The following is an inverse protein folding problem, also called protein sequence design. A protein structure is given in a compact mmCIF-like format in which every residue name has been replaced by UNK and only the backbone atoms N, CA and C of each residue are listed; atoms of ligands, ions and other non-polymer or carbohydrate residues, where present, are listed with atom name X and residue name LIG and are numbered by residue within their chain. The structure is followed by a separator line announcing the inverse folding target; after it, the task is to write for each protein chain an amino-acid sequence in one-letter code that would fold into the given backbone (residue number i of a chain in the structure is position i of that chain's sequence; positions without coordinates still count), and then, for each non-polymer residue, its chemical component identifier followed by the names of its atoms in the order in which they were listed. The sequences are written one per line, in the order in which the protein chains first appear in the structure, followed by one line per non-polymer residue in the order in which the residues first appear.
data_IF_938730301364
#
_entry.id   IF_938730301364
#
_cell.length_a   1.000
_cell.length_b   1.000
_cell.length_c   1.000
_cell.angle_alpha   90.00
_cell.angle_beta   90.00
_cell.angle_gamma   90.00
#
_symmetry.space_group_name_H-M   'P 1'
#
loop_
_entity.id
_entity.type
_entity.pdbx_description
1 polymer ?
#
# COMPACT_ATOMS: atom_id res chain seq x y z
N UNK A 1 87.29 -29.38 -7.54
CA UNK A 1 86.49 -29.75 -6.11
C UNK A 1 85.45 -28.88 -5.93
N UNK A 2 84.13 -28.98 -5.57
CA UNK A 2 83.11 -28.09 -5.25
C UNK A 2 83.38 -27.15 -3.85
N UNK A 3 82.67 -25.83 -4.15
CA UNK A 3 82.66 -25.06 -3.12
C UNK A 3 81.21 -25.27 -2.57
N UNK A 4 81.50 -26.29 -1.07
CA UNK A 4 80.66 -26.25 -0.21
C UNK A 4 80.11 -25.27 0.11
N UNK A 5 78.39 -24.92 -0.43
CA UNK A 5 77.77 -23.81 0.03
C UNK A 5 76.87 -24.27 1.08
N UNK A 6 77.26 -23.33 2.05
CA UNK A 6 76.73 -23.67 3.68
C UNK A 6 75.32 -23.14 3.57
N UNK A 7 74.26 -23.86 3.47
CA UNK A 7 72.90 -24.26 4.02
C UNK A 7 72.61 -22.73 5.30
N UNK A 8 72.41 -21.77 5.27
CA UNK A 8 72.16 -21.36 6.32
C UNK A 8 70.86 -21.67 6.26
N UNK A 9 70.23 -22.54 7.79
CA UNK A 9 68.86 -22.91 8.13
C UNK A 9 68.05 -21.65 8.31
N UNK A 10 66.90 -21.13 7.81
CA UNK A 10 65.99 -20.15 7.73
C UNK A 10 65.39 -21.02 8.80
N UNK A 11 66.04 -20.08 10.48
CA UNK A 11 65.32 -20.43 11.50
C UNK A 11 63.82 -19.28 11.18
N UNK A 12 63.15 -19.60 11.26
CA UNK A 12 61.56 -18.22 11.28
C UNK A 12 61.99 -18.17 12.44
N UNK A 13 62.14 -16.65 12.96
CA UNK A 13 62.43 -16.02 14.12
C UNK A 13 61.07 -14.97 13.89
N UNK A 14 60.01 -16.40 14.94
CA UNK A 14 59.30 -15.48 15.53
C UNK A 14 59.40 -14.52 16.57
N UNK A 15 59.46 -13.54 16.28
CA UNK A 15 59.62 -12.48 17.38
C UNK A 15 58.37 -12.16 18.69
N UNK A 16 59.14 -12.78 19.70
CA UNK A 16 58.21 -13.06 20.53
C UNK A 16 58.07 -11.38 21.22
N UNK A 17 57.18 -11.31 21.12
CA UNK A 17 55.98 -9.82 21.89
C UNK A 17 56.94 -10.05 23.00
N UNK A 18 56.96 -8.54 23.56
CA UNK A 18 57.61 -8.13 25.32
C UNK A 18 56.41 -8.56 26.00
N UNK A 19 56.19 -8.83 27.19
CA UNK A 19 55.03 -9.06 27.81
C UNK A 19 54.60 -7.51 27.95
N UNK A 20 55.17 -6.42 28.20
CA UNK A 20 54.63 -5.25 28.04
C UNK A 20 53.64 -5.29 27.00
N UNK A 21 54.19 -4.98 25.48
CA UNK A 21 53.56 -5.20 24.46
C UNK A 21 52.15 -5.60 24.47
N UNK A 22 52.36 -7.14 24.75
CA UNK A 22 51.76 -8.24 25.30
C UNK A 22 50.25 -7.90 25.59
N UNK A 23 50.66 -6.80 26.71
CA UNK A 23 49.64 -6.39 27.47
C UNK A 23 48.90 -4.91 27.53
N UNK A 24 49.33 -4.17 26.59
CA UNK A 24 48.88 -2.89 25.86
C UNK A 24 48.30 -3.93 24.85
N UNK A 25 48.48 -4.51 23.70
CA UNK A 25 47.30 -4.99 22.87
C UNK A 25 46.61 -5.70 23.52
N UNK A 26 46.31 -6.57 24.50
CA UNK A 26 45.33 -7.33 25.33
C UNK A 26 44.68 -6.16 25.82
N UNK A 27 44.79 -4.96 26.54
CA UNK A 27 43.99 -3.86 26.61
C UNK A 27 43.26 -3.29 25.65
N UNK A 28 44.34 -3.34 24.86
CA UNK A 28 43.60 -2.28 22.96
C UNK A 28 42.23 -3.37 22.65
N UNK A 29 42.37 -4.92 22.68
CA UNK A 29 41.39 -5.45 22.50
C UNK A 29 40.48 -5.93 23.17
N UNK A 30 40.43 -5.75 24.53
CA UNK A 30 39.62 -5.88 25.68
C UNK A 30 38.66 -3.96 25.76
N UNK A 31 39.46 -2.94 24.97
CA UNK A 31 38.81 -1.94 25.23
C UNK A 31 37.64 -1.84 23.93
N UNK A 32 37.96 -2.61 22.83
CA UNK A 32 37.31 -2.64 21.67
C UNK A 32 36.54 -3.36 21.78
N UNK A 33 36.45 -4.19 22.49
CA UNK A 33 35.32 -5.26 22.47
C UNK A 33 34.32 -4.60 23.84
N UNK A 34 34.78 -3.75 24.79
CA UNK A 34 33.92 -2.64 25.40
C UNK A 34 32.85 -2.38 24.65
N UNK A 35 33.73 -1.34 23.75
CA UNK A 35 33.36 -0.60 22.99
C UNK A 35 32.22 -1.01 22.09
N UNK A 36 32.76 -2.01 21.63
CA UNK A 36 31.58 -3.19 20.67
C UNK A 36 30.28 -3.68 21.29
N UNK A 37 30.68 -4.08 22.39
CA UNK A 37 29.45 -4.33 23.80
C UNK A 37 28.63 -3.14 23.75
N UNK A 38 28.72 -2.16 23.99
CA UNK A 38 28.26 -0.73 24.02
C UNK A 38 27.70 -0.53 22.27
N UNK A 39 28.05 -0.76 21.92
CA UNK A 39 27.33 -0.17 20.53
C UNK A 39 26.46 -1.03 19.91
N UNK A 40 26.25 -2.43 19.65
CA UNK A 40 25.20 -3.59 20.16
C UNK A 40 23.90 -3.16 21.28
N UNK A 41 24.61 -3.10 22.51
CA UNK A 41 23.69 -2.36 23.58
C UNK A 41 22.46 -1.08 22.93
N UNK A 42 23.36 -0.43 22.31
CA UNK A 42 23.06 1.17 21.87
C UNK A 42 22.05 0.43 20.29
N UNK A 43 22.39 -0.19 19.43
CA UNK A 43 21.54 -0.49 17.97
C UNK A 43 20.38 -1.63 18.75
N UNK A 44 20.21 -2.10 20.04
CA UNK A 44 19.57 -3.13 20.53
C UNK A 44 18.07 -2.02 21.21
N UNK A 45 18.52 -0.98 21.99
CA UNK A 45 17.96 0.09 22.86
C UNK A 45 17.44 0.61 21.39
N UNK A 46 18.21 1.20 20.32
CA UNK A 46 17.44 1.78 19.52
C UNK A 46 16.02 1.50 18.43
N UNK A 47 16.49 -0.20 18.50
CA UNK A 47 15.14 -1.00 17.82
C UNK A 47 14.12 -0.95 18.60
N UNK A 48 14.21 -1.47 19.76
CA UNK A 48 13.29 -1.51 20.76
C UNK A 48 12.61 -0.02 20.80
N UNK A 49 13.04 0.90 20.96
CA UNK A 49 12.97 2.37 20.64
C UNK A 49 11.65 2.46 19.66
N UNK A 50 12.41 2.54 18.49
CA UNK A 50 11.63 2.27 17.38
C UNK A 50 10.61 1.31 17.14
N UNK A 51 10.62 0.44 17.47
CA UNK A 51 8.99 -0.38 18.03
C UNK A 51 7.95 0.33 18.91
N UNK A 52 8.33 0.92 19.45
CA UNK A 52 7.66 1.46 20.31
C UNK A 52 6.96 2.85 19.73
N UNK A 53 7.86 3.56 19.15
CA UNK A 53 7.55 4.63 18.07
C UNK A 53 5.99 3.93 16.93
N UNK A 54 6.59 2.94 16.37
CA UNK A 54 5.58 2.38 16.02
C UNK A 54 4.19 1.94 16.11
N UNK A 55 4.56 1.38 17.28
CA UNK A 55 3.67 0.88 18.01
C UNK A 55 2.37 2.35 18.57
N UNK A 56 3.14 3.76 18.73
CA UNK A 56 2.33 4.80 19.05
C UNK A 56 1.51 5.22 18.00
N UNK A 57 2.70 5.54 16.82
CA UNK A 57 1.76 5.33 15.60
C UNK A 57 0.92 4.93 14.71
N UNK A 58 0.68 3.68 15.17
CA UNK A 58 -0.35 2.44 14.68
C UNK A 58 -1.57 2.96 15.74
N UNK A 59 -1.33 3.24 17.17
CA UNK A 59 -2.68 3.55 17.95
C UNK A 59 -3.38 5.07 17.45
N UNK A 60 -2.35 6.08 17.00
CA UNK A 60 -2.70 7.46 16.48
C UNK A 60 -3.65 6.93 14.95
N UNK A 61 -3.35 6.49 14.23
CA UNK A 61 -3.73 6.34 13.39
C UNK A 61 -4.84 5.69 13.14
N UNK A 62 -4.59 4.10 13.86
CA UNK A 62 -6.41 3.86 14.36
C UNK A 62 -7.45 4.72 15.10
N UNK A 63 -7.07 5.67 15.95
CA UNK A 63 -7.81 6.68 16.30
C UNK A 63 -8.34 7.39 15.32
N UNK A 64 -7.11 8.24 14.57
CA UNK A 64 -7.97 9.13 13.32
C UNK A 64 -8.78 8.23 12.88
N UNK A 65 -8.44 7.04 12.35
CA UNK A 65 -9.34 6.60 11.18
C UNK A 65 -11.20 5.79 12.20
N UNK A 66 -10.90 5.77 13.15
CA UNK A 66 -12.23 5.92 14.61
C UNK A 66 -12.64 6.96 14.08
N UNK A 67 -12.24 7.86 14.53
CA UNK A 67 -12.44 9.43 14.45
C UNK A 67 -12.95 9.80 12.96
N UNK A 68 -12.60 9.46 11.97
CA UNK A 68 -12.85 9.99 10.56
C UNK A 68 -14.34 9.43 9.67
N UNK A 69 -14.66 8.65 10.43
CA UNK A 69 -15.99 7.30 10.21
C UNK A 69 -16.01 6.89 8.90
N UNK A 70 -14.46 6.93 8.29
CA UNK A 70 -14.45 6.75 6.82
C UNK A 70 -15.17 5.94 6.24
N UNK A 71 -15.84 4.82 6.54
CA UNK A 71 -16.70 3.79 6.03
C UNK A 71 -15.65 2.60 5.50
N UNK A 72 -14.38 2.65 5.62
CA UNK A 72 -13.77 1.58 5.01
C UNK A 72 -13.79 0.12 6.02
N UNK A 73 -13.42 -1.26 5.50
CA UNK A 73 -13.45 -2.30 6.20
C UNK A 73 -12.21 -1.64 6.90
N UNK A 74 -12.91 -2.69 8.23
CA UNK A 74 -11.50 -3.35 9.10
C UNK A 74 -10.46 -4.12 8.73
N UNK A 75 -9.13 -3.82 8.31
CA UNK A 75 -7.89 -4.05 7.94
C UNK A 75 -7.42 -5.73 8.08
N UNK A 76 -7.81 -6.03 9.56
CA UNK A 76 -7.41 -7.21 10.49
C UNK A 76 -8.64 -8.26 9.86
N UNK A 77 -9.87 -7.99 8.91
CA UNK A 77 -10.81 -8.73 9.24
C UNK A 77 -11.17 -8.54 7.63
N UNK A 78 -10.51 -9.68 6.86
CA UNK A 78 -10.53 -10.28 5.50
C UNK A 78 -12.30 -10.23 4.91
N UNK A 79 -12.52 -11.19 5.74
CA UNK A 79 -14.17 -10.87 5.62
C UNK A 79 -15.17 -9.86 5.33
N UNK A 80 -14.82 -8.55 5.88
CA UNK A 80 -15.31 -7.54 5.89
C UNK A 80 -14.50 -6.46 4.88
N UNK A 81 -13.19 -6.94 4.05
CA UNK A 81 -12.82 -6.52 2.83
C UNK A 81 -13.52 -6.88 1.78
N UNK A 82 -14.08 -8.02 1.77
CA UNK A 82 -14.51 -9.04 0.23
C UNK A 82 -16.07 -8.64 0.36
N UNK A 83 -16.60 -8.05 1.78
CA UNK A 83 -17.97 -7.39 1.50
C UNK A 83 -17.94 -6.23 1.16
N UNK A 84 -17.00 -5.46 1.48
CA UNK A 84 -16.94 -4.25 0.93
C UNK A 84 -16.73 -3.75 -0.69
N UNK A 85 -15.54 -4.70 -0.68
CA UNK A 85 -15.94 -4.78 -2.55
C UNK A 85 -17.16 -5.54 -2.81
N UNK A 86 -17.67 -6.27 -2.87
CA UNK A 86 -19.05 -6.23 -3.45
C UNK A 86 -20.06 -5.88 -2.90
N UNK A 87 -20.13 -4.92 -1.79
CA UNK A 87 -21.28 -3.42 -1.90
C UNK A 87 -20.55 -2.66 -2.79
N UNK A 88 -19.00 -2.28 -3.46
CA UNK A 88 -18.95 -1.52 -4.72
C UNK A 88 -19.11 -1.77 -5.94
N UNK A 89 -19.03 -2.92 -6.10
CA UNK A 89 -19.27 -3.74 -7.17
C UNK A 89 -21.48 -3.63 -7.58
N UNK A 90 -21.65 -4.30 -6.32
CA UNK A 90 -23.17 -3.71 -6.25
C UNK A 90 -23.64 -2.01 -6.67
N UNK A 91 -22.93 -1.33 -6.18
CA UNK A 91 -23.18 -0.17 -6.42
C UNK A 91 -22.64 0.51 -7.62
N UNK A 92 -21.62 -0.09 -8.14
CA UNK A 92 -21.73 0.55 -9.36
C UNK A 92 -22.42 -0.33 -10.81
N UNK A 93 -23.16 -1.87 -10.76
CA UNK A 93 -24.00 -2.45 -11.27
C UNK A 93 -25.62 -1.52 -11.16
N UNK A 94 -26.46 -0.72 -9.70
CA UNK A 94 -27.20 -0.20 -9.54
C UNK A 94 -26.94 0.73 -10.65
N UNK A 95 -26.17 1.93 -10.40
CA UNK A 95 -25.68 3.01 -11.43
C UNK A 95 -25.91 2.33 -12.89
N UNK A 96 -24.95 1.50 -13.46
CA UNK A 96 -24.86 0.88 -14.79
C UNK A 96 -26.68 0.94 -14.72
N UNK A 97 -27.68 0.33 -14.36
CA UNK A 97 -29.20 0.17 -14.60
C UNK A 97 -29.64 1.42 -14.98
N UNK A 98 -29.32 2.26 -13.67
CA UNK A 98 -30.01 3.75 -13.64
C UNK A 98 -29.35 4.80 -14.79
N UNK A 99 -28.31 4.27 -15.35
CA UNK A 99 -27.65 5.07 -16.47
C UNK A 99 -28.57 4.74 -17.72
N UNK A 100 -29.00 5.83 -18.37
CA UNK A 100 -29.88 6.31 -19.10
C UNK A 100 -29.06 6.92 -20.04
N UNK A 101 -28.69 6.49 -20.85
CA UNK A 101 -27.82 7.65 -21.94
C UNK A 101 -28.45 8.32 -22.29
N UNK A 102 -28.05 10.18 -22.07
CA UNK A 102 -28.47 11.49 -22.08
C UNK A 102 -28.88 11.86 -23.52
N UNK A 103 -27.56 11.48 -24.53
CA UNK A 103 -27.91 11.57 -26.23
C UNK A 103 -29.78 10.75 -27.02
N UNK A 104 -29.90 9.65 -25.63
CA UNK A 104 -31.26 9.26 -26.75
C UNK A 104 -32.43 9.80 -26.18
N UNK A 105 -32.28 11.17 -24.98
CA UNK A 105 -33.39 11.86 -24.36
C UNK A 105 -33.56 13.29 -25.14
N UNK A 106 -32.19 13.29 -26.22
CA UNK A 106 -32.43 14.61 -27.01
C UNK A 106 -33.82 14.59 -27.67
N UNK A 107 -34.14 15.31 -27.41
CA UNK A 107 -35.77 16.39 -28.57
C UNK A 107 -35.08 17.42 -29.06
N UNK A 108 -34.72 18.28 -29.81
CA UNK A 108 -34.61 19.02 -30.53
C UNK A 108 -36.06 19.66 -30.95
N UNK A 109 -36.93 19.62 -30.91
CA UNK A 109 -38.26 20.09 -31.21
C UNK A 109 -38.72 20.42 -30.22
N UNK A 110 -38.39 19.98 -28.59
CA UNK A 110 -39.05 20.38 -27.16
C UNK A 110 -39.04 21.59 -26.91
N UNK A 111 -38.39 22.88 -27.81
CA UNK A 111 -38.44 24.55 -27.99
C UNK A 111 -39.22 25.14 -28.44
N UNK A 112 -40.25 24.22 -29.68
CA UNK A 112 -40.90 24.44 -29.75
C UNK A 112 -42.77 23.98 -29.82
N UNK A 113 -42.53 23.27 -28.40
CA UNK A 113 -43.89 22.79 -27.73
C UNK A 113 -43.73 24.43 -26.83
N UNK A 114 -45.32 25.02 -27.18
CA UNK A 114 -46.08 25.74 -26.06
C UNK A 114 -46.26 25.55 -24.55
N UNK A 115 -46.27 24.52 -24.34
CA UNK A 115 -46.49 23.83 -22.55
C UNK A 115 -45.36 24.41 -21.93
N UNK A 116 -46.24 25.21 -20.40
CA UNK A 116 -45.70 25.68 -19.56
C UNK A 116 -44.41 24.54 -18.73
N UNK A 117 -45.02 23.64 -18.75
CA UNK A 117 -44.22 22.37 -17.79
C UNK A 117 -43.02 22.18 -18.22
N UNK A 118 -42.67 22.35 -19.64
CA UNK A 118 -41.96 21.26 -20.88
C UNK A 118 -40.62 21.92 -20.30
N UNK A 119 -39.55 20.82 -19.79
CA UNK A 119 -38.06 21.25 -19.71
C UNK A 119 -37.60 21.21 -21.11
N UNK A 120 -36.28 22.05 -21.83
CA UNK A 120 -35.82 22.40 -22.57
C UNK A 120 -34.78 21.13 -22.87
N UNK A 121 -35.52 19.31 -23.56
CA UNK A 121 -34.32 18.76 -23.78
C UNK A 121 -33.46 18.63 -25.16
N UNK A 122 -32.72 20.12 -25.38
CA UNK A 122 -31.98 20.08 -26.78
C UNK A 122 -30.75 19.25 -26.30
N UNK A 123 -29.88 19.10 -27.40
CA UNK A 123 -28.30 18.94 -27.06
C UNK A 123 -27.60 19.61 -25.95
N UNK A 124 -27.92 20.62 -26.62
CA UNK A 124 -26.59 22.01 -25.78
C UNK A 124 -27.02 22.34 -23.96
N UNK A 125 -28.34 21.69 -23.85
CA UNK A 125 -28.60 22.17 -22.22
C UNK A 125 -28.54 20.39 -22.00
N UNK A 126 -28.79 19.16 -22.45
CA UNK A 126 -28.73 18.01 -21.67
C UNK A 126 -26.86 17.72 -21.33
N UNK A 127 -26.20 18.31 -22.64
CA UNK A 127 -24.56 18.33 -22.64
C UNK A 127 -24.17 18.63 -21.14
N UNK A 128 -24.90 20.13 -20.54
CA UNK A 128 -24.37 20.44 -19.37
C UNK A 128 -25.17 19.49 -17.87
N UNK A 129 -26.03 18.71 -18.31
CA UNK A 129 -26.20 17.62 -17.25
C UNK A 129 -25.92 15.92 -17.45
N UNK A 130 -24.60 16.21 -18.19
CA UNK A 130 -24.26 14.84 -18.51
C UNK A 130 -23.75 14.33 -17.17
N UNK A 131 -23.69 12.66 -16.69
CA UNK A 131 -23.01 11.97 -16.11
C UNK A 131 -21.54 11.99 -15.46
N UNK A 132 -20.75 12.48 -14.88
CA UNK A 132 -19.61 12.47 -14.30
C UNK A 132 -19.35 10.69 -13.93
N UNK A 133 -19.35 9.95 -15.07
CA UNK A 133 -18.82 8.46 -14.82
C UNK A 133 -17.52 8.55 -14.32
N UNK A 134 -16.85 9.59 -14.84
CA UNK A 134 -14.48 9.26 -14.41
C UNK A 134 -14.99 9.79 -12.98
N UNK A 135 -16.02 10.57 -12.31
CA UNK A 135 -15.55 10.51 -10.76
C UNK A 135 -16.44 9.63 -10.18
N UNK A 136 -17.34 8.62 -10.35
CA UNK A 136 -17.78 7.54 -9.83
C UNK A 136 -16.84 6.60 -9.70
N UNK A 137 -15.68 6.16 -10.91
CA UNK A 137 -14.84 5.27 -10.54
C UNK A 137 -13.40 5.90 -9.70
N UNK A 138 -12.99 7.30 -10.54
CA UNK A 138 -11.82 7.71 -9.71
C UNK A 138 -12.10 7.32 -7.70
N UNK A 139 -13.53 7.22 -7.47
CA UNK A 139 -14.14 7.60 -5.80
C UNK A 139 -14.07 5.97 -5.41
N UNK A 140 -14.41 5.09 -5.98
CA UNK A 140 -14.16 3.59 -5.89
C UNK A 140 -12.90 3.15 -5.74
N UNK A 141 -12.36 3.28 -7.17
CA UNK A 141 -10.90 3.03 -7.20
C UNK A 141 -9.84 3.84 -5.99
N UNK A 142 -10.21 5.03 -5.72
CA UNK A 142 -9.33 5.73 -4.50
C UNK A 142 -9.67 4.74 -3.18
N UNK A 143 -10.95 4.61 -3.06
CA UNK A 143 -11.31 3.52 -1.83
C UNK A 143 -10.72 2.41 -1.29
N UNK A 144 -10.42 1.49 -2.64
CA UNK A 144 -9.45 0.55 -2.73
C UNK A 144 -8.26 0.26 -2.51
N UNK A 145 -7.79 1.68 -3.05
CA UNK A 145 -6.48 1.83 -2.71
C UNK A 145 -6.16 2.08 -1.34
N UNK A 146 -6.71 2.65 -1.19
CA UNK A 146 -6.92 3.09 0.52
C UNK A 146 -6.96 1.95 1.62
N UNK A 147 -7.83 1.06 0.87
CA UNK A 147 -7.81 -0.38 2.13
C UNK A 147 -6.64 -1.13 1.21
N UNK A 148 -6.34 -1.22 0.26
CA UNK A 148 -4.65 -1.71 0.32
C UNK A 148 -3.46 -1.12 1.31
N UNK A 149 -3.57 0.20 1.35
CA UNK A 149 -2.82 0.64 2.04
C UNK A 149 -2.92 0.40 3.33
N UNK A 150 -3.76 0.17 4.15
CA UNK A 150 -4.28 -0.09 5.09
C UNK A 150 -4.11 -1.86 5.24
N UNK A 151 -4.15 -2.23 4.11
CA UNK A 151 -4.15 -3.79 5.03
C UNK A 151 -2.42 -4.34 4.03
N UNK A 152 -1.62 -3.39 3.72
CA UNK A 152 -0.18 -3.75 4.12
C UNK A 152 0.07 -2.90 4.90
N UNK A 153 0.01 -2.37 5.74
CA UNK A 153 0.48 -1.47 7.09
C UNK A 153 0.14 -2.82 8.15
N UNK A 154 -0.80 -3.62 8.18
CA UNK A 154 -1.26 -4.71 8.70
C UNK A 154 0.01 -5.28 8.49
N UNK A 155 0.16 -5.88 7.38
CA UNK A 155 0.82 -7.13 7.04
C UNK A 155 2.08 -7.03 7.60
N UNK A 156 2.87 -5.68 7.39
CA UNK A 156 4.09 -4.98 7.66
C UNK A 156 4.50 -4.84 8.93
N UNK A 157 3.39 -4.91 10.34
CA UNK A 157 3.46 -4.92 11.57
C UNK A 157 3.45 -6.59 12.37
N UNK A 158 4.27 -6.83 12.47
CA UNK A 158 4.55 -8.49 13.04
C UNK A 158 3.63 -8.70 14.15
N UNK A 159 3.81 -7.75 15.63
CA UNK A 159 2.72 -7.78 16.25
C UNK A 159 1.37 -7.90 16.33
N UNK A 160 0.92 -7.27 15.34
CA UNK A 160 -0.83 -7.45 14.59
C UNK A 160 -0.92 -8.63 14.13
N UNK A 161 0.03 -9.27 13.35
CA UNK A 161 0.24 -10.22 12.77
C UNK A 161 0.40 -11.83 14.08
N UNK A 162 0.74 -11.43 14.91
CA UNK A 162 0.87 -12.72 16.09
C UNK A 162 -0.48 -12.70 16.93
N UNK A 163 -1.34 -11.26 16.59
CA UNK A 163 -2.39 -11.71 17.27
C UNK A 163 -3.35 -12.24 16.13
N UNK A 164 -2.98 -12.49 14.86
CA UNK A 164 -4.26 -13.00 14.39
C UNK A 164 -4.28 -14.38 14.27
N UNK A 165 -5.15 -15.02 14.09
CA UNK A 165 -4.95 -16.54 13.61
C UNK A 165 -4.35 -16.26 12.46
N UNK A 166 -3.66 -18.00 11.80
CA UNK A 166 -2.51 -18.53 10.49
C UNK A 166 -3.87 -18.00 9.67
N UNK A 167 -4.33 -18.96 9.32
CA UNK A 167 -5.70 -18.41 8.23
C UNK A 167 -6.07 -17.29 7.83
N UNK A 168 -6.43 -16.50 9.01
CA UNK A 168 -6.57 -14.98 8.58
C UNK A 168 -5.18 -13.94 7.93
N UNK A 169 -4.32 -14.32 8.59
CA UNK A 169 -3.17 -13.92 8.13
C UNK A 169 -3.04 -14.25 6.42
N UNK A 170 -2.75 -15.73 6.20
CA UNK A 170 -2.89 -15.91 4.91
C UNK A 170 -3.85 -15.95 3.92
N UNK A 171 -5.25 -15.43 4.44
CA UNK A 171 -6.10 -14.81 3.66
C UNK A 171 -5.84 -13.09 3.34
N UNK A 172 -4.92 -12.72 4.26
CA UNK A 172 -4.74 -10.76 4.51
C UNK A 172 -3.23 -10.90 3.27
N UNK A 173 -2.54 -12.00 3.31
CA UNK A 173 -1.05 -11.86 2.22
C UNK A 173 -2.04 -12.11 0.98
N UNK A 174 -2.89 -12.40 0.70
CA UNK A 174 -3.31 -12.29 -0.83
C UNK A 174 -4.24 -11.44 -1.19
N UNK A 175 -5.06 -10.63 -0.20
CA UNK A 175 -5.96 -9.43 -0.31
C UNK A 175 -5.50 -8.47 -1.32
N UNK A 176 -4.21 -8.16 -1.13
CA UNK A 176 -3.63 -7.14 -1.96
C UNK A 176 -3.83 -7.22 -3.78
N UNK A 177 -3.43 -8.04 -4.16
CA UNK A 177 -3.26 -8.92 -5.43
C UNK A 177 -4.63 -9.41 -5.94
N UNK A 178 -6.03 -9.53 -4.99
CA UNK A 178 -7.44 -9.59 -5.35
C UNK A 178 -7.82 -8.58 -5.64
N UNK A 179 -7.40 -8.00 -4.83
CA UNK A 179 -8.26 -5.90 -4.56
C UNK A 179 -7.21 -5.01 -6.00
N UNK A 180 -6.16 -5.62 -6.46
CA UNK A 180 -5.62 -4.87 -7.44
C UNK A 180 -6.00 -5.23 -8.73
N UNK A 181 -6.65 -6.59 -9.23
CA UNK A 181 -7.28 -7.48 -10.32
C UNK A 181 -8.65 -6.57 -10.35
N UNK A 182 -8.98 -6.40 -8.75
CA UNK A 182 -10.72 -5.62 -8.97
C UNK A 182 -10.33 -4.12 -9.72
N UNK A 183 -9.10 -4.06 -9.32
CA UNK A 183 -9.13 -2.23 -9.61
C UNK A 183 -9.13 -2.34 -11.42
N UNK A 184 -8.10 -3.11 -11.91
CA UNK A 184 -8.16 -3.71 -13.79
C UNK A 184 -9.73 -3.72 -13.87
N UNK A 185 -10.50 -4.44 -13.57
CA UNK A 185 -11.62 -5.03 -13.67
C UNK A 185 -12.65 -3.23 -13.75
N UNK A 186 -12.45 -2.46 -12.94
CA UNK A 186 -13.07 -1.40 -12.78
C UNK A 186 -12.73 -0.52 -14.12
N UNK A 187 -11.49 -0.49 -14.61
CA UNK A 187 -10.65 -0.08 -15.69
C UNK A 187 -11.39 0.24 -16.79
N UNK A 188 -11.42 -1.74 -16.84
CA UNK A 188 -12.05 -2.50 -18.28
C UNK A 188 -12.94 -2.25 -18.63
N UNK A 189 -14.45 -2.37 -16.84
CA UNK A 189 -15.19 -1.25 -17.73
C UNK A 189 -15.74 0.07 -17.92
N UNK A 190 -14.89 0.86 -17.60
CA UNK A 190 -14.82 2.03 -17.83
C UNK A 190 -14.34 2.54 -18.86
N UNK A 191 -13.65 1.75 -19.44
CA UNK A 191 -12.88 1.69 -20.46
C UNK A 191 -14.55 0.98 -22.01
N UNK A 192 -14.65 0.30 -21.53
CA UNK A 192 -16.27 -0.46 -22.25
C UNK A 192 -17.21 0.41 -22.47
N UNK A 193 -17.38 1.10 -21.02
CA UNK A 193 -18.35 2.19 -21.20
C UNK A 193 -18.37 2.91 -22.08
N UNK A 194 -16.91 4.02 -22.13
CA UNK A 194 -16.55 5.26 -23.32
C UNK A 194 -16.42 4.89 -24.45
N UNK A 195 -15.63 3.07 -24.98
CA UNK A 195 -15.80 3.10 -26.33
C UNK A 195 -17.32 2.75 -26.65
N UNK A 196 -18.24 2.24 -25.66
CA UNK A 196 -19.92 2.10 -26.45
C UNK A 196 -20.58 3.09 -26.50
N UNK A 197 -20.49 4.38 -26.09
CA UNK A 197 -20.87 5.07 -25.88
C UNK A 197 -20.06 6.95 -25.56
N UNK A 198 -19.43 6.92 -26.63
CA UNK A 198 -18.62 8.36 -27.16
C UNK A 198 -19.04 9.17 -26.81
N UNK A 199 -20.22 9.42 -27.26
CA UNK A 199 -20.58 11.16 -27.34
C UNK A 199 -21.67 11.53 -26.13
N UNK A 200 -21.50 10.36 -25.13
CA UNK A 200 -22.28 10.37 -23.72
C UNK A 200 -21.20 10.42 -23.32
N UNK A 201 -20.05 9.93 -23.28
CA UNK A 201 -18.95 9.79 -22.25
C UNK A 201 -17.61 10.17 -22.67
N UNK A 202 -17.02 10.86 -23.71
CA UNK A 202 -15.62 11.29 -24.04
C UNK A 202 -15.92 13.11 -24.03
N UNK A 203 -15.65 13.23 -23.19
CA UNK A 203 -15.19 14.69 -22.97
C UNK A 203 -13.71 15.46 -23.83
#
# INVERSE_FOLDING_TARGET
MVKRKTMVAHKSTVDLLSEDEWMARRNTYMQRLSDLRISIAFIDEAIEEYKELQKKQLQDEKWKSYMACDGQPNPNRPAEIRQFVYQLKFLEQESYNEDINWVLSVDERSILSHAPDRSDMTRRNLEKSRPNIGQLYDDNVQRVLETIGRVERVLRNDDELLRLPTFQVLELDKMPSELHSDIETFFDKLTYRVICAPEAYMT
#
